data_IF_123034397467
#
_entry.id   IF_123034397467
#
_cell.length_a   1.000
_cell.length_b   1.000
_cell.length_c   1.000
_cell.angle_alpha   90.00
_cell.angle_beta   90.00
_cell.angle_gamma   90.00
#
_symmetry.space_group_name_H-M   'P 1'
#
loop_
_entity.id
_entity.type
_entity.pdbx_description
1 polymer ?
#
# COMPACT_ATOMS: atom_id res chain seq x y z
N UNK A 1 7.89 5.44 31.14
CA UNK A 1 8.69 4.86 31.52
C UNK A 1 9.36 4.41 30.50
N UNK A 2 10.92 4.84 30.25
CA UNK A 2 11.96 4.63 29.28
C UNK A 2 11.73 3.13 29.41
N UNK A 3 12.07 2.24 28.95
CA UNK A 3 12.40 0.34 28.80
C UNK A 3 13.60 0.43 28.81
N UNK A 4 14.96 0.79 29.59
CA UNK A 4 15.92 0.33 29.44
C UNK A 4 16.69 -0.36 28.35
N UNK A 5 17.49 0.60 27.89
CA UNK A 5 18.24 -0.63 26.71
C UNK A 5 18.54 -1.92 26.97
N UNK A 6 18.81 -2.44 28.24
CA UNK A 6 19.40 -3.48 29.24
C UNK A 6 18.05 -4.46 29.24
N UNK A 7 16.67 -4.39 29.07
CA UNK A 7 15.66 -5.07 29.52
C UNK A 7 15.00 -5.30 28.36
N UNK A 8 15.57 -5.65 27.11
CA UNK A 8 14.98 -5.99 26.03
C UNK A 8 14.05 -7.43 26.54
N UNK A 9 12.76 -7.77 26.84
CA UNK A 9 12.38 -9.23 27.18
C UNK A 9 12.60 -10.20 25.59
N UNK A 10 13.15 -11.27 26.13
CA UNK A 10 14.28 -11.82 25.01
C UNK A 10 13.18 -12.74 23.82
N UNK A 11 11.81 -12.58 23.79
CA UNK A 11 10.66 -12.99 22.90
C UNK A 11 10.44 -11.89 22.00
N UNK A 12 11.63 -10.54 21.82
CA UNK A 12 11.39 -9.70 21.53
C UNK A 12 11.01 -9.87 20.04
N UNK A 13 10.08 -9.15 19.12
CA UNK A 13 10.17 -8.63 17.19
C UNK A 13 10.86 -7.67 17.45
N UNK A 14 12.09 -7.59 16.30
CA UNK A 14 12.60 -6.21 15.76
C UNK A 14 11.92 -6.59 14.77
N UNK A 15 11.10 -5.21 14.29
CA UNK A 15 10.82 -4.54 12.87
C UNK A 15 11.53 -3.46 11.95
N UNK A 16 12.02 -3.86 11.18
CA UNK A 16 12.87 -2.77 10.14
C UNK A 16 12.21 -2.25 9.49
N UNK A 17 11.52 -1.03 9.42
CA UNK A 17 10.31 0.10 8.62
C UNK A 17 9.43 0.02 9.38
N UNK A 18 8.94 0.97 9.08
CA UNK A 18 7.51 1.48 9.49
C UNK A 18 7.00 2.04 8.38
N UNK A 19 6.78 1.21 7.08
CA UNK A 19 6.28 1.45 6.37
C UNK A 19 4.57 0.92 6.82
N UNK A 20 4.26 1.21 5.67
CA UNK A 20 2.47 0.06 5.72
C UNK A 20 2.64 -1.15 6.04
N UNK A 21 3.96 -1.98 5.41
CA UNK A 21 3.60 -3.47 5.99
C UNK A 21 3.84 -3.47 7.29
N UNK A 22 5.10 -2.71 7.85
CA UNK A 22 5.90 -2.46 9.21
C UNK A 22 4.83 -1.81 10.37
N UNK A 23 3.72 -1.57 9.91
CA UNK A 23 3.19 -0.41 10.92
C UNK A 23 1.87 -1.96 10.88
N UNK A 24 1.49 -2.16 9.93
CA UNK A 24 0.57 -3.10 10.56
C UNK A 24 0.79 -4.63 10.81
N UNK A 25 1.94 -4.75 10.77
CA UNK A 25 2.13 -6.13 11.67
C UNK A 25 2.60 -5.83 12.84
N UNK A 26 3.01 -4.63 13.27
CA UNK A 26 3.51 -4.02 14.77
C UNK A 26 1.87 -3.71 15.61
N UNK A 27 0.65 -3.26 14.75
CA UNK A 27 -0.47 -3.31 15.16
C UNK A 27 -0.69 -5.25 15.75
N UNK A 28 -1.20 -6.05 15.02
CA UNK A 28 -0.73 -7.28 15.58
C UNK A 28 -0.21 -7.87 16.45
N UNK A 29 1.22 -7.30 16.48
CA UNK A 29 2.22 -7.75 17.39
C UNK A 29 0.93 -6.93 18.51
N UNK A 30 0.84 -5.57 18.60
CA UNK A 30 0.30 -4.99 19.85
C UNK A 30 -0.96 -5.97 20.42
N UNK A 31 -2.17 -5.64 19.22
CA UNK A 31 -3.37 -6.51 19.38
C UNK A 31 -3.17 -7.77 20.11
N UNK A 32 -2.28 -9.01 19.93
CA UNK A 32 -2.03 -10.12 20.62
C UNK A 32 -0.98 -9.91 22.28
N UNK A 33 -0.69 -8.97 22.50
CA UNK A 33 0.25 -8.32 23.30
C UNK A 33 1.75 -9.43 23.13
N UNK A 34 1.84 -9.07 21.85
CA UNK A 34 3.65 -9.84 22.08
C UNK A 34 4.36 -9.13 22.01
N UNK A 35 5.62 -8.96 22.39
CA UNK A 35 6.71 -7.93 22.21
C UNK A 35 7.44 -7.50 21.40
N UNK A 36 7.12 -6.34 21.03
CA UNK A 36 8.19 -6.10 19.46
C UNK A 36 8.64 -4.42 19.83
N UNK A 37 9.52 -4.20 19.14
CA UNK A 37 10.39 -2.66 18.64
C UNK A 37 10.15 -2.25 17.44
N UNK A 38 9.77 -1.06 16.96
CA UNK A 38 10.34 -0.57 15.44
C UNK A 38 11.54 -0.14 15.62
N UNK A 39 12.15 -0.04 14.32
CA UNK A 39 13.18 0.76 14.06
C UNK A 39 13.00 1.37 12.55
N UNK A 40 12.87 2.39 11.99
CA UNK A 40 12.32 3.43 11.41
C UNK A 40 13.60 4.77 10.64
N UNK A 41 14.03 5.22 9.99
CA UNK A 41 14.37 6.25 9.97
C UNK A 41 14.07 7.43 10.32
N UNK A 42 12.49 7.18 10.23
CA UNK A 42 11.92 8.70 10.32
C UNK A 42 10.68 9.03 9.14
N UNK A 43 9.97 10.04 9.39
CA UNK A 43 9.24 10.96 8.35
C UNK A 43 10.00 11.15 7.42
N UNK A 44 9.76 10.24 5.96
CA UNK A 44 10.59 10.31 4.90
C UNK A 44 9.74 10.22 3.92
N UNK A 45 9.89 10.55 2.96
CA UNK A 45 9.08 9.95 1.54
C UNK A 45 9.27 8.87 1.24
N UNK A 46 8.64 7.82 1.76
CA UNK A 46 8.23 6.49 1.60
C UNK A 46 7.45 6.45 0.47
N UNK A 47 7.57 4.78 -0.26
CA UNK A 47 6.26 4.55 -1.01
C UNK A 47 4.63 4.30 -0.16
N UNK A 48 5.10 4.14 1.21
CA UNK A 48 3.82 4.00 1.69
C UNK A 48 3.09 5.45 2.12
N UNK A 49 3.96 6.23 2.25
CA UNK A 49 3.80 7.52 2.62
C UNK A 49 3.07 8.73 1.49
N UNK A 50 3.65 8.37 0.19
CA UNK A 50 3.30 9.34 -1.31
C UNK A 50 2.54 8.14 -2.18
N UNK A 51 1.55 7.17 -1.47
CA UNK A 51 0.66 6.15 -2.25
C UNK A 51 -0.54 6.91 -2.59
N UNK A 52 -1.61 6.65 -3.18
CA UNK A 52 -2.97 7.51 -3.58
C UNK A 52 -3.74 6.77 -2.24
N UNK A 53 -3.15 5.82 -1.85
CA UNK A 53 -4.43 5.05 -0.17
C UNK A 53 -5.45 4.54 -1.18
N UNK A 54 -5.57 4.54 -2.40
CA UNK A 54 -6.63 3.69 -3.22
C UNK A 54 -6.54 2.37 -3.04
N UNK A 55 -7.99 1.85 -2.30
CA UNK A 55 -8.43 0.69 -2.65
C UNK A 55 -9.10 0.13 -3.62
N UNK A 56 -8.62 -0.37 -4.64
CA UNK A 56 -10.10 -1.08 -5.90
C UNK A 56 -9.74 -2.32 -5.79
N UNK A 57 -10.79 -3.02 -5.98
CA UNK A 57 -11.52 -4.00 -6.11
C UNK A 57 -10.83 -4.82 -7.47
N UNK A 58 -10.99 -3.76 -8.50
CA UNK A 58 -10.75 -4.47 -9.90
C UNK A 58 -9.39 -3.74 -10.32
N UNK A 59 -8.90 -4.54 -11.32
CA UNK A 59 -7.34 -4.53 -12.10
C UNK A 59 -8.36 -3.92 -12.94
N UNK A 60 -7.95 -2.49 -13.42
CA UNK A 60 -7.92 -1.83 -14.54
C UNK A 60 -7.66 -2.27 -15.93
N UNK A 61 -7.16 -3.13 -16.02
CA UNK A 61 -6.00 -3.39 -17.48
C UNK A 61 -6.71 -4.35 -17.75
N UNK A 62 -7.24 -4.82 -17.52
CA UNK A 62 -8.00 -6.66 -17.73
C UNK A 62 -9.86 -6.54 -17.01
N UNK A 63 -9.99 -5.69 -16.18
CA UNK A 63 -11.40 -5.86 -15.84
C UNK A 63 -11.70 -6.79 -14.83
N UNK A 64 -10.45 -7.27 -14.44
CA UNK A 64 -10.63 -8.82 -13.50
C UNK A 64 -10.62 -8.56 -11.75
N UNK A 65 -10.95 -9.41 -11.19
CA UNK A 65 -11.00 -8.69 -9.97
C UNK A 65 -9.56 -8.72 -9.44
N UNK A 66 -9.16 -7.73 -8.52
CA UNK A 66 -7.80 -7.68 -7.73
C UNK A 66 -7.91 -9.60 -7.27
N UNK A 67 -6.70 -9.82 -7.06
CA UNK A 67 -6.21 -11.46 -6.66
C UNK A 67 -6.75 -10.94 -4.90
N UNK A 68 -7.44 -12.22 -4.35
CA UNK A 68 -8.20 -12.27 -3.05
C UNK A 68 -9.06 -11.39 -2.75
N UNK A 69 -9.54 -10.54 -4.00
CA UNK A 69 -10.18 -9.34 -3.42
C UNK A 69 -11.20 -9.80 -2.15
N UNK A 70 -12.12 -10.90 -2.37
CA UNK A 70 -13.03 -11.02 -1.52
C UNK A 70 -12.38 -11.56 0.46
N UNK A 71 -11.26 -11.66 0.00
CA UNK A 71 -10.39 -12.59 1.36
C UNK A 71 -10.15 -10.57 2.28
N UNK A 72 -9.31 -10.16 0.74
CA UNK A 72 -8.53 -8.70 1.49
C UNK A 72 -9.39 -7.46 1.82
N UNK A 73 -10.56 -7.51 1.39
CA UNK A 73 -11.49 -6.21 1.28
C UNK A 73 -12.25 -6.15 3.01
N UNK A 74 -12.79 -7.27 3.13
CA UNK A 74 -13.66 -7.51 4.31
C UNK A 74 -12.57 -7.15 5.74
N UNK A 75 -11.41 -8.15 5.54
CA UNK A 75 -10.07 -7.71 6.64
C UNK A 75 -9.44 -6.33 6.55
N UNK A 76 -9.38 -5.86 5.42
CA UNK A 76 -9.38 -4.21 5.28
C UNK A 76 -9.92 -3.83 6.40
N UNK A 77 -11.13 -3.29 5.80
CA UNK A 77 -12.04 -2.94 6.27
C UNK A 77 -12.10 -2.82 7.65
N UNK A 78 -12.61 -4.41 8.16
CA UNK A 78 -12.47 -4.41 9.26
C UNK A 78 -11.32 -4.11 10.51
N UNK A 79 -10.14 -4.25 9.78
CA UNK A 79 -8.63 -3.68 10.84
C UNK A 79 -8.30 -2.09 10.58
N UNK A 80 -9.02 -1.49 9.64
CA UNK A 80 -8.73 -0.43 9.13
C UNK A 80 -9.90 0.71 10.40
N UNK A 81 -11.22 0.37 10.47
CA UNK A 81 -11.90 0.27 11.37
C UNK A 81 -11.11 0.08 13.10
N UNK A 82 -10.92 -0.45 13.42
CA UNK A 82 -10.44 -1.10 14.71
C UNK A 82 -8.98 0.09 14.68
N UNK A 83 -8.10 0.09 13.73
CA UNK A 83 -7.55 1.48 14.25
C UNK A 83 -8.07 2.86 14.22
N UNK A 84 -8.55 3.50 13.69
CA UNK A 84 -9.12 4.70 14.03
C UNK A 84 -9.85 4.57 14.95
N UNK A 85 -10.34 3.64 15.47
CA UNK A 85 -11.03 3.49 17.11
C UNK A 85 -9.64 3.44 18.29
N UNK A 86 -8.51 2.80 17.47
CA UNK A 86 -7.52 2.97 18.52
C UNK A 86 -6.78 3.88 18.80
N UNK A 87 -6.26 4.50 17.36
CA UNK A 87 -5.77 5.98 17.31
C UNK A 87 -6.55 7.47 17.53
N UNK A 88 -7.79 6.69 17.50
CA UNK A 88 -8.72 8.17 17.75
C UNK A 88 -8.52 9.42 16.42
N UNK A 89 -8.07 8.40 15.05
CA UNK A 89 -7.89 9.15 13.92
C UNK A 89 -8.49 8.98 12.62
N UNK A 90 -9.50 9.73 11.97
CA UNK A 90 -10.35 8.95 10.88
C UNK A 90 -8.99 9.32 9.71
N UNK A 91 -8.90 7.97 9.02
CA UNK A 91 -7.84 7.86 7.69
C UNK A 91 -8.75 6.65 6.56
N UNK A 92 -10.04 5.73 7.00
CA UNK A 92 -10.44 5.31 6.09
C UNK A 92 -11.93 5.25 5.08
N UNK A 93 -12.21 5.62 4.17
CA UNK A 93 -12.92 6.26 3.74
C UNK A 93 -13.65 5.59 2.65
N UNK A 94 -14.68 5.02 2.83
CA UNK A 94 -15.46 4.28 1.17
C UNK A 94 -15.82 5.45 0.52
N UNK A 95 -15.16 4.92 -0.77
CA UNK A 95 -15.19 5.62 -2.18
C UNK A 95 -16.13 5.24 -3.47
N UNK A 96 -17.38 5.51 -3.58
CA UNK A 96 -17.77 5.40 -5.23
C UNK A 96 -16.97 5.23 -6.05
N UNK A 97 -16.19 4.94 -6.78
CA UNK A 97 -15.18 4.63 -7.89
C UNK A 97 -16.14 4.41 -9.22
N UNK A 98 -15.60 5.23 -10.30
CA UNK A 98 -16.22 5.09 -11.61
C UNK A 98 -15.06 4.97 -12.33
N UNK A 99 -15.40 3.72 -13.46
CA UNK A 99 -14.23 3.40 -14.17
C UNK A 99 -15.00 4.21 -16.00
N UNK A 100 -14.58 4.52 -16.00
CA UNK A 100 -14.40 5.14 -17.23
C UNK A 100 -13.67 4.53 -18.58
N UNK A 101 -14.52 4.32 -19.41
CA UNK A 101 -14.13 3.20 -20.54
C UNK A 101 -13.56 4.21 -21.65
N UNK A 102 -12.65 4.29 -22.00
CA UNK A 102 -11.81 4.72 -23.69
C UNK A 102 -11.62 4.01 -24.68
N UNK A 103 -12.24 3.03 -24.80
CA UNK A 103 -11.91 1.99 -26.26
C UNK A 103 -13.20 1.27 -26.13
N UNK A 104 -14.07 1.26 -27.47
CA UNK A 104 -15.42 0.73 -27.92
C UNK A 104 -15.77 -0.81 -27.40
N UNK A 105 -14.32 -1.39 -27.34
CA UNK A 105 -14.99 -2.92 -27.01
C UNK A 105 -14.40 -3.31 -25.47
N UNK A 106 -14.37 -2.04 -24.83
CA UNK A 106 -14.15 -1.90 -23.04
C UNK A 106 -15.58 -2.36 -22.42
N UNK A 107 -16.66 -1.75 -22.75
CA UNK A 107 -18.60 -2.16 -22.33
C UNK A 107 -18.39 -3.51 -22.38
N UNK A 108 -18.06 -3.88 -23.54
CA UNK A 108 -18.32 -6.13 -23.44
C UNK A 108 -17.89 -6.49 -22.58
N UNK A 109 -16.19 -6.25 -22.80
CA UNK A 109 -15.16 -6.68 -22.11
C UNK A 109 -15.64 -6.65 -20.66
N UNK A 110 -16.04 -5.11 -20.22
CA UNK A 110 -16.74 -5.33 -18.96
C UNK A 110 -17.66 -6.25 -18.49
N UNK A 111 -18.90 -5.99 -19.21
CA UNK A 111 -19.95 -6.90 -18.66
C UNK A 111 -19.49 -8.66 -18.37
N UNK A 112 -19.00 -9.11 -19.91
CA UNK A 112 -18.32 -10.53 -19.54
C UNK A 112 -17.28 -10.71 -18.56
N UNK A 113 -16.58 -9.68 -17.97
CA UNK A 113 -15.66 -10.42 -17.00
C UNK A 113 -16.56 -10.00 -15.68
N UNK A 114 -17.43 -9.37 -15.93
CA UNK A 114 -18.72 -9.26 -14.68
C UNK A 114 -19.37 -10.22 -14.08
N UNK A 115 -19.53 -11.48 -14.91
CA UNK A 115 -20.32 -12.88 -14.78
C UNK A 115 -19.30 -13.81 -14.62
N UNK A 116 -17.67 -13.18 -14.12
CA UNK A 116 -17.50 -14.26 -13.67
C UNK A 116 -16.78 -14.21 -11.80
N UNK A 117 -16.57 -15.49 -11.35
CA UNK A 117 -15.55 -15.21 -9.66
C UNK A 117 -16.59 -14.27 -9.21
N UNK A 118 -17.98 -14.08 -8.97
CA UNK A 118 -18.71 -12.84 -8.32
C UNK A 118 -18.13 -11.28 -8.14
N UNK A 119 -17.77 -11.24 -9.66
CA UNK A 119 -17.11 -10.27 -9.79
C UNK A 119 -18.19 -9.08 -9.95
N UNK A 120 -19.68 -9.87 -9.96
CA UNK A 120 -20.79 -8.81 -9.73
C UNK A 120 -21.18 -7.98 -8.83
N UNK A 121 -20.72 -8.31 -7.68
CA UNK A 121 -20.60 -8.13 -6.27
C UNK A 121 -19.61 -6.54 -5.88
N UNK A 122 -19.04 -6.48 -7.38
CA UNK A 122 -17.84 -5.21 -7.19
C UNK A 122 -18.19 -4.69 -8.18
N UNK A 123 -18.68 -4.88 -9.41
CA UNK A 123 -19.01 -4.70 -10.65
C UNK A 123 -20.11 -4.07 -10.70
N UNK A 124 -20.57 -3.16 -11.00
CA UNK A 124 -21.48 -2.67 -11.68
C UNK A 124 -22.00 -3.16 -13.08
N UNK A 125 -23.08 -3.32 -13.81
CA UNK A 125 -23.53 -3.11 -15.19
C UNK A 125 -22.59 -1.92 -15.59
N UNK A 126 -22.03 -2.28 -17.09
CA UNK A 126 -21.51 -1.17 -17.86
C UNK A 126 -23.10 -0.12 -17.94
N UNK A 127 -22.79 0.53 -18.25
CA UNK A 127 -23.63 2.26 -18.28
C UNK A 127 -23.07 3.11 -19.79
N UNK A 128 -24.09 3.62 -20.24
CA UNK A 128 -23.76 4.98 -21.20
C UNK A 128 -24.11 6.52 -20.02
N UNK A 129 -24.17 6.54 -18.87
CA UNK A 129 -24.76 7.46 -18.32
C UNK A 129 -23.67 7.83 -17.53
N UNK A 130 -22.75 8.73 -17.47
CA UNK A 130 -21.73 9.29 -16.64
C UNK A 130 -22.15 10.23 -15.84
N UNK A 131 -21.64 10.02 -14.69
CA UNK A 131 -21.54 11.29 -13.49
C UNK A 131 -21.63 12.56 -14.27
N UNK A 132 -22.35 13.37 -13.41
CA UNK A 132 -22.27 14.85 -13.69
C UNK A 132 -20.62 15.59 -13.68
N UNK A 133 -20.31 16.11 -14.59
CA UNK A 133 -19.18 16.45 -14.58
C UNK A 133 -17.84 15.42 -15.42
N UNK A 134 -18.23 14.42 -16.04
CA UNK A 134 -17.61 13.37 -16.40
C UNK A 134 -18.09 13.26 -17.66
N UNK A 135 -16.19 12.57 -18.86
CA UNK A 135 -16.56 13.24 -20.25
C UNK A 135 -16.21 11.35 -20.17
N UNK A 136 -17.47 10.59 -20.75
CA UNK A 136 -17.44 8.93 -20.60
C UNK A 136 -18.37 8.40 -22.10
N UNK A 137 -17.81 8.89 -23.50
CA UNK A 137 -18.33 9.00 -24.53
C UNK A 137 -18.25 7.27 -24.90
N UNK A 138 -17.51 6.14 -24.39
CA UNK A 138 -17.78 4.79 -24.60
C UNK A 138 -18.90 4.39 -23.10
N UNK A 139 -18.90 5.21 -22.38
CA UNK A 139 -19.74 5.06 -21.17
C UNK A 139 -18.72 4.67 -20.13
N UNK A 140 -19.15 4.29 -19.12
CA UNK A 140 -18.27 3.34 -18.06
C UNK A 140 -19.04 2.69 -17.13
N UNK A 141 -18.57 2.45 -15.96
CA UNK A 141 -19.07 1.20 -14.30
C UNK A 141 -19.05 1.68 -13.63
N UNK A 142 -20.02 1.83 -12.12
CA UNK A 142 -19.41 1.67 -10.90
C UNK A 142 -19.04 0.46 -10.74
N UNK A 143 -17.75 0.65 -9.24
CA UNK A 143 -16.71 -0.17 -8.42
C UNK A 143 -17.40 -0.18 -7.82
N UNK A 144 -17.77 -0.56 -6.36
CA UNK A 144 -18.60 -1.25 -5.18
C UNK A 144 -17.48 -1.83 -4.50
N UNK A 145 -17.17 -1.28 -3.52
CA UNK A 145 -15.93 -2.09 -1.88
C UNK A 145 -14.33 -1.34 -2.55
N UNK A 146 -14.91 0.04 -3.06
CA UNK A 146 -13.02 0.71 -2.89
C UNK A 146 -13.38 1.81 -1.86
N UNK A 147 -11.95 2.08 -1.43
CA UNK A 147 -12.29 2.90 -0.66
C UNK A 147 -10.92 3.27 -0.75
N UNK A 148 -10.62 4.46 0.35
CA UNK A 148 -9.14 5.45 -0.22
C UNK A 148 -8.81 5.30 1.58
N UNK A 149 -7.85 5.40 1.70
CA UNK A 149 -6.85 5.61 2.81
C UNK A 149 -6.15 7.08 3.08
N UNK A 150 -6.61 8.14 4.09
CA UNK A 150 -5.49 9.22 3.93
C UNK A 150 -4.56 8.46 4.79
N UNK A 151 -3.76 8.40 3.87
CA UNK A 151 -2.02 7.94 4.19
C UNK A 151 -1.02 8.35 4.99
N UNK A 152 -0.94 9.88 4.73
CA UNK A 152 -0.34 10.63 5.67
C UNK A 152 -1.19 10.49 7.40
N UNK A 153 -2.54 11.07 7.48
CA UNK A 153 -3.11 10.83 8.71
C UNK A 153 -3.10 9.11 9.60
N UNK A 154 -2.89 8.30 8.52
CA UNK A 154 -2.93 7.11 9.39
C UNK A 154 -1.11 6.77 9.28
N UNK A 155 -0.30 7.03 9.06
CA UNK A 155 1.13 6.58 9.26
C UNK A 155 1.68 8.02 10.21
N UNK A 156 1.05 8.83 10.13
CA UNK A 156 1.31 10.19 11.08
C UNK A 156 0.77 9.72 12.68
N UNK A 157 -0.32 9.43 12.75
CA UNK A 157 -1.35 9.06 14.27
C UNK A 157 -0.68 7.40 14.22
N UNK A 158 -0.21 6.09 13.68
CA UNK A 158 0.24 5.38 14.16
C UNK A 158 2.03 5.47 14.52
N UNK A 159 2.46 6.75 13.99
CA UNK A 159 3.99 6.66 14.70
C UNK A 159 4.15 7.53 15.76
N UNK A 160 2.91 8.67 15.95
CA UNK A 160 2.31 9.38 17.17
C UNK A 160 2.67 8.34 18.24
N UNK A 161 1.68 7.07 18.27
CA UNK A 161 1.06 6.05 18.99
C UNK A 161 2.34 5.46 19.34
N UNK A 162 3.18 4.54 18.06
CA UNK A 162 4.73 3.96 18.77
C UNK A 162 5.59 4.42 19.29
N UNK A 163 5.53 6.07 19.31
CA UNK A 163 6.16 6.88 20.01
C UNK A 163 5.75 6.78 21.58
N UNK A 164 4.39 7.66 21.54
CA UNK A 164 4.02 7.41 22.98
C UNK A 164 4.19 5.80 24.03
N UNK A 165 4.04 5.04 23.34
CA UNK A 165 4.25 3.49 23.82
C UNK A 165 5.65 3.14 23.87
N UNK A 166 6.71 4.10 23.66
CA UNK A 166 8.26 3.95 23.91
C UNK A 166 8.63 2.48 22.99
N UNK A 167 7.74 2.17 21.73
CA UNK A 167 8.24 1.39 20.46
C UNK A 167 8.83 1.12 19.20
N UNK A 168 9.12 2.78 18.87
CA UNK A 168 9.64 3.37 18.18
C UNK A 168 10.78 4.10 18.50
N UNK A 169 12.03 3.52 17.28
CA UNK A 169 13.11 3.93 17.73
C UNK A 169 13.59 4.40 16.08
N UNK A 170 14.07 5.86 16.07
CA UNK A 170 14.09 6.64 14.80
C UNK A 170 15.35 6.53 15.05
N UNK A 171 15.83 5.70 14.11
CA UNK A 171 17.02 5.61 13.60
C UNK A 171 17.19 4.49 12.46
N UNK A 172 18.41 4.56 11.51
CA UNK A 172 18.70 3.84 10.11
C UNK A 172 18.88 2.69 10.98
N UNK A 173 18.67 1.44 10.66
CA UNK A 173 19.04 0.15 10.77
C UNK A 173 20.04 -0.23 9.69
N UNK A 174 21.58 0.01 10.42
CA UNK A 174 22.71 -0.55 9.70
C UNK A 174 22.90 -2.34 9.31
N UNK A 175 21.77 -3.10 8.70
CA UNK A 175 22.13 -4.61 8.54
C UNK A 175 23.46 -5.25 8.46
N UNK A 176 24.31 -4.47 8.54
CA UNK A 176 25.82 -5.16 8.62
C UNK A 176 26.08 -5.13 10.65
N UNK A 177 25.60 -4.23 11.17
CA UNK A 177 25.73 -4.41 12.28
C UNK A 177 24.54 -5.70 12.89
N UNK A 178 24.27 -6.23 12.22
CA UNK A 178 23.18 -7.10 12.67
C UNK A 178 23.83 -8.65 12.88
N UNK A 179 23.80 -9.39 13.73
CA UNK A 179 24.45 -10.58 14.19
C UNK A 179 23.02 -11.25 14.47
N UNK A 180 23.36 -12.74 14.40
CA UNK A 180 22.94 -13.90 14.87
C UNK A 180 24.04 -14.49 15.33
N UNK A 181 23.30 -15.09 16.50
CA UNK A 181 24.37 -15.56 17.35
C UNK A 181 23.95 -16.52 18.72
N UNK A 182 23.73 -18.17 18.56
CA UNK A 182 23.23 -19.09 19.52
C UNK A 182 21.47 -18.88 18.89
N UNK A 183 21.04 -18.79 18.12
CA UNK A 183 19.54 -18.54 17.50
C UNK A 183 18.73 -17.29 17.92
N UNK A 184 19.55 -16.03 18.08
CA UNK A 184 19.67 -14.86 18.69
C UNK A 184 19.88 -13.88 17.76
N UNK A 185 18.99 -13.14 17.75
CA UNK A 185 19.48 -11.72 16.49
C UNK A 185 20.25 -10.38 17.57
N UNK A 186 21.41 -9.87 17.44
CA UNK A 186 21.40 -9.01 18.03
C UNK A 186 22.00 -7.43 17.17
N UNK A 187 21.65 -6.01 17.74
CA UNK A 187 21.61 -5.14 17.16
C UNK A 187 21.83 -4.22 18.43
N UNK A 188 23.05 -3.21 18.27
CA UNK A 188 23.30 -2.66 19.34
C UNK A 188 23.32 -2.94 20.34
N UNK A 189 23.68 -4.23 20.96
CA UNK A 189 23.85 -4.65 22.72
C UNK A 189 22.33 -5.18 23.20
N UNK A 190 21.71 -5.22 21.97
CA UNK A 190 19.93 -5.90 22.45
C UNK A 190 19.73 -7.24 21.54
N UNK A 191 19.28 -7.67 22.57
CA UNK A 191 18.62 -9.29 21.64
C UNK A 191 17.32 -9.31 21.57
N UNK A 192 17.05 -10.14 20.35
CA UNK A 192 15.43 -10.27 19.50
C UNK A 192 15.17 -11.72 19.55
N UNK A 193 14.80 -12.23 19.25
CA UNK A 193 14.03 -13.62 18.96
C UNK A 193 13.66 -13.94 17.71
N UNK A 194 13.00 -12.41 17.24
CA UNK A 194 12.66 -12.65 15.58
C UNK A 194 13.30 -11.18 15.17
N UNK A 195 13.50 -10.97 14.07
CA UNK A 195 14.11 -9.83 12.92
C UNK A 195 13.11 -9.86 12.01
N UNK A 196 12.30 -8.85 11.71
CA UNK A 196 11.30 -8.93 10.37
C UNK A 196 11.26 -7.76 9.40
N UNK A 197 11.63 -7.97 8.26
CA UNK A 197 12.61 -6.87 7.10
C UNK A 197 10.83 -6.17 6.28
N UNK A 198 10.80 -5.27 6.81
CA UNK A 198 9.83 -4.24 6.23
C UNK A 198 9.97 -3.28 5.27
N UNK A 199 11.39 -3.46 4.42
CA UNK A 199 12.07 -2.35 4.34
C UNK A 199 11.41 -1.95 2.77
N UNK A 200 10.58 -2.30 2.08
CA UNK A 200 10.18 -1.98 0.62
C UNK A 200 11.06 -2.57 0.11
N UNK A 201 11.76 -0.95 -1.37
CA UNK A 201 12.54 -1.17 -2.10
C UNK A 201 13.81 -1.32 -1.51
N UNK A 202 14.22 -0.49 -0.49
CA UNK A 202 15.50 -0.65 0.63
C UNK A 202 16.27 -2.53 0.85
N UNK A 203 14.99 -3.24 0.75
CA UNK A 203 15.51 -4.92 0.81
C UNK A 203 16.71 -4.69 -0.39
N UNK A 204 15.96 -4.57 -1.24
CA UNK A 204 17.29 -4.54 -2.75
C UNK A 204 19.16 -4.28 -2.34
N UNK A 205 19.23 -3.90 -1.61
CA UNK A 205 20.34 -3.61 -0.79
C UNK A 205 21.06 -4.42 0.62
N UNK A 206 19.83 -4.80 1.26
CA UNK A 206 20.02 -5.49 2.10
C UNK A 206 21.38 -7.25 2.24
N UNK A 207 22.24 -7.20 3.23
CA UNK A 207 22.71 -8.46 2.52
C UNK A 207 22.08 -9.80 3.27
N UNK A 208 21.22 -9.96 3.47
CA UNK A 208 20.10 -10.26 4.56
C UNK A 208 19.04 -11.24 3.70
N UNK A 209 18.86 -10.42 2.69
CA UNK A 209 17.99 -10.47 1.63
C UNK A 209 18.35 -10.90 0.10
N UNK A 210 19.72 -11.36 0.12
CA UNK A 210 19.91 -11.30 -1.24
C UNK A 210 19.16 -12.36 -2.02
N UNK A 211 19.31 -12.29 -2.96
CA UNK A 211 18.10 -13.21 -3.81
C UNK A 211 17.04 -13.27 -3.69
N UNK A 212 16.16 -12.12 -3.05
CA UNK A 212 15.02 -12.14 -3.22
C UNK A 212 14.76 -10.96 -4.24
N UNK A 213 13.51 -10.87 -5.36
CA UNK A 213 13.53 -10.46 -6.48
C UNK A 213 12.69 -8.85 -6.51
N UNK A 214 12.93 -8.25 -5.59
CA UNK A 214 12.28 -7.26 -5.01
C UNK A 214 13.13 -5.84 -6.01
N UNK A 215 12.50 -5.57 -7.34
CA UNK A 215 12.34 -4.37 -7.69
C UNK A 215 11.59 -2.90 -7.32
N UNK A 216 12.46 -2.02 -7.72
CA UNK A 216 11.39 -0.67 -7.63
C UNK A 216 11.01 -0.40 -8.74
N UNK A 217 9.94 0.10 -8.86
CA UNK A 217 9.04 0.37 -9.96
C UNK A 217 8.33 2.04 -9.38
N UNK A 218 9.42 2.85 -10.40
CA UNK A 218 8.92 4.62 -10.14
C UNK A 218 7.65 4.41 -10.21
N UNK A 219 7.04 5.61 -9.39
CA UNK A 219 5.54 6.30 -10.12
C UNK A 219 5.19 7.73 -9.33
N UNK A 220 5.08 8.60 -10.24
CA UNK A 220 4.78 9.96 -10.07
C UNK A 220 3.27 10.08 -9.61
N UNK A 221 2.84 11.09 -8.69
CA UNK A 221 1.42 11.08 -8.69
C UNK A 221 1.60 12.81 -8.13
N UNK A 222 0.07 13.49 -8.29
CA UNK A 222 0.42 14.80 -8.07
C UNK A 222 -1.45 15.30 -6.97
N UNK A 223 -1.15 16.02 -6.23
CA UNK A 223 -2.04 16.74 -5.41
C UNK A 223 -2.60 17.53 -6.54
N UNK A 224 -3.78 18.22 -6.67
CA UNK A 224 -4.78 19.40 -7.42
C UNK A 224 -5.55 19.85 -6.70
N UNK A 225 -5.63 20.80 -7.06
CA UNK A 225 -6.60 21.77 -6.83
C UNK A 225 -8.00 22.26 -7.51
N UNK A 226 -9.27 21.61 -7.62
CA UNK A 226 -9.84 22.17 -8.48
C UNK A 226 -11.62 22.67 -8.03
N UNK A 227 -12.12 23.67 -8.36
CA UNK A 227 -13.90 23.54 -7.80
C UNK A 227 -14.83 23.11 -8.56
N UNK A 228 -14.41 22.27 -9.99
CA UNK A 228 -15.11 21.95 -11.13
C UNK A 228 -15.18 20.20 -11.32
N UNK A 229 -15.28 19.24 -10.30
CA UNK A 229 -14.80 17.84 -10.17
C UNK A 229 -15.75 17.74 -8.54
N UNK A 230 -16.47 17.09 -8.72
CA UNK A 230 -17.04 16.60 -7.38
C UNK A 230 -16.15 15.48 -6.10
N UNK A 231 -16.60 15.83 -5.08
CA UNK A 231 -15.83 15.25 -3.69
C UNK A 231 -16.58 14.00 -3.83
N UNK A 232 -18.30 13.74 -4.17
CA UNK A 232 -18.82 12.40 -3.75
C UNK A 232 -18.01 10.99 -4.48
N UNK A 233 -17.26 11.34 -5.53
CA UNK A 233 -16.57 9.64 -6.31
C UNK A 233 -15.53 9.98 -6.83
N UNK A 234 -14.77 8.76 -6.99
CA UNK A 234 -13.29 8.88 -7.52
C UNK A 234 -13.40 8.15 -9.25
N UNK A 235 -12.78 8.61 -10.09
CA UNK A 235 -12.48 8.67 -11.50
C UNK A 235 -11.45 7.51 -11.54
N UNK A 236 -12.05 6.05 -12.60
CA UNK A 236 -10.93 5.62 -12.68
C UNK A 236 -10.28 5.42 -14.05
N UNK A 237 -9.23 5.79 -14.97
CA UNK A 237 -9.36 5.61 -16.47
C UNK A 237 -8.08 5.14 -17.12
N UNK A 238 -7.65 6.11 -17.51
CA UNK A 238 -6.23 6.41 -18.08
C UNK A 238 -5.18 6.98 -17.39
N UNK A 239 -5.96 7.49 -16.06
CA UNK A 239 -5.31 8.09 -14.72
C UNK A 239 -6.79 7.97 -13.77
N UNK A 240 -6.34 7.86 -12.42
CA UNK A 240 -6.83 8.55 -11.66
C UNK A 240 -7.26 9.28 -10.98
N UNK A 241 -8.36 9.53 -10.71
CA UNK A 241 -9.16 11.44 -9.66
C UNK A 241 -9.35 10.71 -8.32
N UNK A 242 -8.57 11.11 -7.40
CA UNK A 242 -9.22 10.75 -5.92
C UNK A 242 -9.62 11.81 -4.99
N UNK A 243 -10.63 12.09 -4.62
CA UNK A 243 -11.00 13.17 -3.94
C UNK A 243 -10.14 12.99 -2.09
N UNK A 244 -9.44 14.17 -1.93
CA UNK A 244 -9.14 13.85 -0.60
C UNK A 244 -9.96 15.32 0.32
N UNK A 245 -11.04 15.26 -0.19
CA UNK A 245 -11.72 16.84 0.58
C UNK A 245 -11.44 17.71 0.06
N UNK A 246 -12.11 18.83 0.62
CA UNK A 246 -11.66 20.32 0.49
C UNK A 246 -11.15 21.02 -0.95
N UNK A 247 -11.85 20.29 -1.94
CA UNK A 247 -11.96 20.36 -3.16
C UNK A 247 -10.36 19.94 -3.84
N UNK A 248 -9.32 19.18 -2.72
CA UNK A 248 -8.51 18.65 -3.24
C UNK A 248 -8.38 17.15 -4.14
N UNK A 249 -7.37 16.59 -4.91
CA UNK A 249 -7.81 15.51 -5.67
C UNK A 249 -6.07 15.19 -5.63
N UNK A 250 -5.86 13.95 -5.65
CA UNK A 250 -4.61 12.65 -5.85
C UNK A 250 -4.78 12.57 -7.49
N UNK A 251 -4.14 13.01 -8.00
CA UNK A 251 -4.23 12.57 -9.62
C UNK A 251 -2.72 11.84 -9.82
N UNK A 252 -2.81 10.06 -10.55
CA UNK A 252 -2.07 9.77 -10.74
C UNK A 252 -2.11 8.31 -11.61
N UNK A 253 -1.82 7.22 -11.72
CA UNK A 253 -0.14 7.20 -11.56
C UNK A 253 0.82 6.88 -12.78
N UNK A 254 2.08 7.77 -13.00
CA UNK A 254 2.79 6.95 -13.71
C UNK A 254 3.11 5.47 -13.73
N UNK A 255 4.08 4.90 -14.19
CA UNK A 255 4.61 3.20 -14.15
C UNK A 255 6.15 3.57 -15.08
N UNK A 256 7.15 3.69 -14.20
CA UNK A 256 8.10 4.01 -14.88
C UNK A 256 9.54 3.43 -14.08
N UNK A 257 10.02 2.49 -15.27
CA UNK A 257 11.48 1.88 -14.95
C UNK A 257 12.56 2.32 -14.84
N UNK A 258 12.82 3.40 -13.99
CA UNK A 258 13.67 4.55 -13.83
C UNK A 258 13.99 4.35 -12.15
N UNK A 259 15.54 4.65 -11.77
CA UNK A 259 15.89 4.90 -10.67
C UNK A 259 15.90 6.35 -10.45
N UNK A 260 15.60 7.11 -10.96
CA UNK A 260 16.01 8.62 -11.24
C UNK A 260 14.90 9.39 -10.13
N UNK A 261 15.45 9.54 -9.08
CA UNK A 261 14.01 10.44 -7.73
C UNK A 261 14.21 11.77 -8.60
N UNK A 262 12.96 11.83 -8.45
CA UNK A 262 11.88 13.18 -8.45
C UNK A 262 10.90 13.05 -9.12
N UNK A 263 10.43 14.30 -9.76
CA UNK A 263 8.90 14.24 -10.22
C UNK A 263 9.31 14.74 -11.90
N UNK A 264 8.79 14.75 -12.83
CA UNK A 264 9.12 14.97 -14.25
C UNK A 264 7.90 16.44 -14.69
N UNK A 265 8.18 17.33 -15.45
CA UNK A 265 7.29 17.76 -16.12
C UNK A 265 6.43 17.75 -17.16
N UNK A 266 7.06 16.30 -17.59
CA UNK A 266 6.33 15.44 -19.05
C UNK A 266 5.93 14.79 -17.86
N UNK A 267 5.40 13.90 -17.03
CA UNK A 267 5.06 13.08 -15.77
C UNK A 267 3.44 13.65 -15.87
N UNK A 268 3.99 15.32 -15.00
CA UNK A 268 2.65 15.84 -14.82
C UNK A 268 1.86 16.61 -15.98
N UNK A 269 1.98 17.13 -17.18
CA UNK A 269 1.60 17.06 -18.25
C UNK A 269 0.84 15.97 -18.96
N UNK A 270 1.53 14.86 -18.53
CA UNK A 270 1.17 13.32 -19.45
C UNK A 270 -0.26 13.28 -18.40
N UNK A 271 -0.02 13.27 -16.87
CA UNK A 271 -1.32 13.24 -15.81
C UNK A 271 -2.19 14.41 -15.66
N UNK A 272 -2.30 15.12 -16.26
CA UNK A 272 -2.83 16.21 -16.18
C UNK A 272 -3.94 16.25 -17.25
N UNK A 273 -3.15 15.63 -18.77
CA UNK A 273 -4.28 15.56 -19.62
C UNK A 273 -4.98 14.20 -19.42
N UNK A 274 -4.05 13.26 -19.02
CA UNK A 274 -4.91 11.68 -18.78
C UNK A 274 -6.39 12.35 -18.02
N UNK A 275 -5.94 12.86 -16.94
CA UNK A 275 -7.35 13.00 -15.88
C UNK A 275 -8.46 13.76 -16.77
N UNK A 276 -7.61 15.12 -17.47
CA UNK A 276 -8.80 16.21 -18.05
C UNK A 276 -9.60 15.49 -19.04
N UNK A 277 -9.19 14.31 -19.78
CA UNK A 277 -9.81 13.30 -20.89
C UNK A 277 -11.18 13.02 -20.42
N UNK A 278 -11.21 12.37 -19.12
CA UNK A 278 -11.98 12.19 -17.97
C UNK A 278 -12.91 12.83 -17.63
N UNK A 279 -12.76 14.08 -18.15
CA UNK A 279 -13.99 15.51 -17.99
C UNK A 279 -14.58 16.12 -18.54
N UNK A 280 -15.74 16.75 -18.54
CA UNK A 280 -16.79 17.52 -19.52
C UNK A 280 -15.54 18.33 -20.27
N UNK A 281 -15.51 18.27 -21.76
CA UNK A 281 -14.76 18.67 -22.54
C UNK A 281 -14.32 20.34 -22.19
N UNK A 282 -15.38 21.52 -21.70
CA UNK A 282 -15.21 22.48 -20.80
C UNK A 282 -13.93 22.65 -20.19
N UNK A 283 -13.76 21.83 -19.45
CA UNK A 283 -12.39 21.63 -18.55
C UNK A 283 -11.19 21.30 -19.20
N UNK A 284 -10.05 21.83 -18.94
CA UNK A 284 -9.06 22.18 -19.06
C UNK A 284 -7.85 21.45 -17.95
N UNK A 285 -6.76 20.83 -18.13
CA UNK A 285 -5.70 21.03 -17.21
C UNK A 285 -4.91 22.12 -16.49
N UNK A 286 -5.23 23.17 -17.38
CA UNK A 286 -5.40 25.05 -16.62
C UNK A 286 -6.22 25.16 -15.71
N UNK A 287 -7.62 24.66 -14.89
CA UNK A 287 -8.23 24.82 -14.54
C UNK A 287 -8.29 23.58 -12.68
N UNK A 288 -7.06 22.89 -13.18
CA UNK A 288 -6.39 21.66 -11.55
C UNK A 288 -5.12 22.75 -11.46
N UNK A 289 -5.05 23.27 -9.98
CA UNK A 289 -3.87 23.69 -9.80
C UNK A 289 -2.72 22.45 -8.92
N UNK A 290 -1.85 22.58 -9.67
CA UNK A 290 -0.90 22.00 -8.68
C UNK A 290 -0.22 21.98 -7.51
N UNK A 291 -0.84 21.52 -6.09
CA UNK A 291 -0.66 21.48 -5.19
C UNK A 291 0.79 20.82 -4.32
N UNK A 292 1.23 19.89 -5.15
CA UNK A 292 2.06 18.93 -4.36
C UNK A 292 2.57 18.01 -6.28
N UNK A 293 3.63 18.22 -5.58
CA UNK A 293 4.32 16.96 -7.03
C UNK A 293 5.26 15.33 -5.94
N UNK A 294 4.88 14.85 -6.03
CA UNK A 294 4.90 13.58 -5.55
C UNK A 294 5.36 11.97 -6.52
N UNK A 295 7.19 11.51 -5.87
CA UNK A 295 6.95 10.29 -6.51
C UNK A 295 7.03 9.27 -5.26
N UNK A 296 7.02 8.04 -5.48
CA UNK A 296 7.60 6.80 -4.69
C UNK A 296 8.02 5.62 -5.80
N UNK A 297 8.89 4.68 -5.23
CA UNK A 297 9.45 3.50 -6.20
C UNK A 297 8.37 2.11 -5.05
N UNK A 298 7.79 1.69 -5.82
CA UNK A 298 6.89 0.56 -5.24
C UNK A 298 7.79 -0.72 -5.34
N UNK A 299 7.81 -1.30 -3.84
CA UNK A 299 8.58 -2.44 -3.84
C UNK A 299 7.50 -3.58 -5.13
N UNK A 300 8.03 -4.02 -5.88
CA UNK A 300 7.73 -4.90 -7.07
C UNK A 300 8.17 -6.14 -6.81
N UNK A 301 7.63 -7.27 -7.34
CA UNK A 301 8.07 -8.61 -7.33
C UNK A 301 7.52 -9.26 -8.81
N UNK A 302 8.28 -9.89 -9.29
CA UNK A 302 7.92 -10.29 -10.77
C UNK A 302 6.45 -10.93 -10.86
N UNK A 303 6.16 -11.91 -10.09
CA UNK A 303 4.45 -12.61 -9.96
C UNK A 303 3.49 -11.49 -9.22
N UNK A 304 4.10 -10.41 -9.08
CA UNK A 304 3.29 -9.21 -8.31
C UNK A 304 2.12 -9.75 -7.04
N UNK A 305 2.94 -10.85 -6.54
CA UNK A 305 2.45 -11.21 -4.88
C UNK A 305 3.26 -10.59 -4.06
N UNK A 306 3.20 -10.51 -2.61
CA UNK A 306 4.01 -10.37 -1.35
C UNK A 306 4.69 -11.21 -1.18
N UNK A 307 5.52 -10.33 -0.19
CA UNK A 307 7.21 -11.53 -0.19
C UNK A 307 6.25 -11.73 1.85
N UNK A 308 6.29 -13.47 1.62
CA UNK A 308 6.09 -13.12 3.17
C UNK A 308 7.22 -14.57 3.65
N UNK A 309 7.42 -14.36 5.39
CA UNK A 309 7.96 -15.81 5.73
C UNK A 309 9.18 -15.50 6.13
N UNK A 310 9.58 -17.06 6.75
CA UNK A 310 10.65 -17.27 6.96
C UNK A 310 12.25 -16.99 5.83
N UNK A 311 13.25 -16.67 6.72
CA UNK A 311 14.16 -16.94 5.35
C UNK A 311 14.82 -18.45 5.70
N UNK A 312 14.99 -19.87 4.29
CA UNK A 312 15.31 -20.84 4.57
C UNK A 312 16.21 -21.15 5.58
N UNK A 313 17.46 -20.36 5.15
CA UNK A 313 18.64 -20.50 5.82
C UNK A 313 19.17 -19.80 7.38
N UNK A 314 18.17 -19.04 7.51
CA UNK A 314 18.44 -18.21 8.95
C UNK A 314 16.72 -17.96 9.80
N UNK A 315 16.97 -18.80 10.96
CA UNK A 315 16.08 -18.98 11.82
C UNK A 315 15.46 -17.54 12.34
N UNK A 316 14.39 -17.00 12.43
CA UNK A 316 13.70 -16.15 13.21
C UNK A 316 14.02 -14.91 12.27
N UNK A 317 14.60 -14.97 11.30
CA UNK A 317 14.61 -13.53 10.00
C UNK A 317 13.11 -14.22 8.95
N UNK A 318 12.41 -13.03 9.39
CA UNK A 318 11.31 -12.86 8.42
C UNK A 318 11.11 -11.52 7.71
N UNK A 319 10.84 -11.57 6.34
CA UNK A 319 10.59 -10.58 5.55
C UNK A 319 8.78 -10.70 5.35
N UNK A 320 8.48 -9.00 5.10
CA UNK A 320 7.06 -8.42 4.81
C UNK A 320 7.46 -7.69 3.67
N UNK A 321 7.23 -7.74 2.32
CA UNK A 321 7.68 -6.93 1.35
C UNK A 321 6.60 -7.22 0.38
N UNK A 322 7.12 -6.63 -1.10
CA UNK A 322 6.69 -6.94 -2.28
C UNK A 322 5.41 -6.61 -2.30
N UNK A 323 4.54 -5.18 -1.93
CA UNK A 323 2.96 -5.32 -1.67
C UNK A 323 3.11 -4.78 -2.99
N UNK A 324 4.01 -3.84 -3.89
CA UNK A 324 3.66 -3.27 -4.99
C UNK A 324 3.17 -1.97 -5.13
N UNK A 325 2.11 -1.66 -5.61
CA UNK A 325 0.80 -0.82 -6.01
C UNK A 325 -0.70 -0.97 -4.98
N UNK A 326 -0.80 -2.22 -4.35
CA UNK A 326 -2.03 -2.12 -3.67
C UNK A 326 -1.76 -2.56 -2.12
N UNK A 327 -0.59 -1.90 -1.51
CA UNK A 327 -0.37 -2.32 -0.15
C UNK A 327 -1.63 -1.87 0.77
N UNK A 328 -1.71 -0.87 0.65
CA UNK A 328 -3.08 -0.45 1.75
C UNK A 328 -4.38 -1.64 1.44
N UNK A 329 -4.64 -1.97 0.46
CA UNK A 329 -5.66 -3.24 0.09
C UNK A 329 -5.13 -4.60 0.57
N UNK A 330 -3.58 -5.10 0.38
CA UNK A 330 -3.31 -6.39 0.64
C UNK A 330 -2.61 -6.56 2.22
N UNK A 331 -2.21 -5.42 2.94
CA UNK A 331 -1.07 -5.26 4.04
C UNK A 331 -2.31 -5.97 5.42
N UNK A 332 -3.28 -5.41 5.78
CA UNK A 332 -4.16 -6.11 6.35
C UNK A 332 -4.32 -7.26 6.42
N UNK A 333 -5.02 -8.13 6.05
CA UNK A 333 -4.62 -9.75 5.54
C UNK A 333 -3.36 -10.17 5.70
N UNK A 334 -2.25 -9.69 5.06
CA UNK A 334 -1.49 -10.32 5.11
C UNK A 334 -0.29 -10.37 6.27
N UNK A 335 -0.55 -9.27 6.70
CA UNK A 335 0.02 -8.93 8.07
C UNK A 335 -0.73 -10.05 8.93
N UNK A 336 -1.60 -10.21 9.18
CA UNK A 336 -2.54 -10.99 9.81
C UNK A 336 -1.76 -12.64 9.62
N UNK A 337 -1.98 -12.44 8.17
CA UNK A 337 -1.12 -14.25 8.02
C UNK A 337 0.14 -14.29 8.20
N UNK A 338 0.78 -13.05 8.29
CA UNK A 338 2.55 -13.39 8.48
C UNK A 338 2.07 -13.58 10.08
N UNK A 339 1.85 -12.76 11.20
CA UNK A 339 1.63 -12.76 12.22
C UNK A 339 0.88 -14.41 12.85
N UNK A 340 0.21 -14.96 12.31
CA UNK A 340 -0.06 -16.41 12.25
C UNK A 340 0.72 -17.38 11.98
N UNK A 341 1.61 -17.22 10.89
CA UNK A 341 2.54 -17.99 10.29
C UNK A 341 3.61 -17.99 11.55
N UNK A 342 4.20 -17.21 12.08
CA UNK A 342 5.21 -16.53 13.45
C UNK A 342 4.86 -17.22 14.72
N UNK A 343 3.56 -16.82 15.08
CA UNK A 343 3.36 -17.27 15.80
C UNK A 343 2.01 -18.63 16.56
N UNK A 344 1.68 -19.15 15.24
CA UNK A 344 1.17 -20.33 15.51
C UNK A 344 1.85 -21.32 14.02
N UNK A 345 2.16 -20.96 13.85
CA UNK A 345 2.97 -21.86 12.73
C UNK A 345 2.08 -22.68 11.61
N UNK A 346 1.10 -21.58 11.21
CA UNK A 346 0.31 -21.72 10.11
C UNK A 346 1.02 -21.80 8.87
N UNK A 347 0.89 -22.44 7.69
CA UNK A 347 1.56 -22.53 6.97
C UNK A 347 1.48 -21.11 5.83
N UNK A 348 2.20 -20.53 5.40
CA UNK A 348 1.92 -19.35 4.09
C UNK A 348 1.29 -20.20 2.93
N UNK A 349 0.55 -19.13 2.36
CA UNK A 349 -0.06 -19.35 1.03
C UNK A 349 1.33 -19.31 0.24
N UNK A 350 1.39 -20.47 -0.54
CA UNK A 350 2.36 -21.36 -1.96
C UNK A 350 2.69 -19.54 -2.79
N UNK A 351 1.48 -18.80 -2.75
CA UNK A 351 1.93 -17.49 -4.04
C UNK A 351 2.78 -16.66 -3.46
N UNK A 352 2.52 -16.56 -1.64
CA UNK A 352 3.10 -15.39 -1.14
C UNK A 352 4.34 -15.82 0.00
N UNK A 353 5.14 -16.95 -0.01
CA UNK A 353 5.52 -17.42 0.57
C UNK A 353 6.92 -17.20 0.07
N UNK A 354 7.94 -16.26 0.30
CA UNK A 354 9.10 -15.95 0.08
C UNK A 354 10.28 -17.38 -0.54
N UNK A 355 10.08 -18.28 -0.08
CA UNK A 355 11.08 -19.77 -0.51
C UNK A 355 10.64 -19.56 -2.00
N UNK A 356 9.38 -19.51 -2.64
CA UNK A 356 9.38 -19.67 -3.81
C UNK A 356 11.02 -18.76 -4.93
N UNK A 357 11.12 -18.49 -4.18
CA UNK A 357 12.38 -17.17 -4.79
C UNK A 357 13.85 -17.78 -4.21
N UNK A 358 13.76 -18.42 -3.23
CA UNK A 358 14.89 -18.87 -2.71
C UNK A 358 15.01 -20.30 -2.57
N UNK A 359 15.93 -21.08 -3.31
CA UNK A 359 16.06 -22.24 -2.89
C UNK A 359 17.25 -23.04 -2.08
#
# INVERSE_FOLDING_TARGET
MTIPISQTPPDTTLIVGQGVAGTLLAFRLWQANKPFLIMDKGAGKTSSAVASGLINPVVVKHFGLSWMAETLLPEAEVFYHYLEKLLKEKFYYPVSLFRVFNQPAQPALWNQRRTLENAQNYMAPATVVAPVGVHAPMGGAWIKGAARIDVEAFLKAARRFFKEKMLLIETICDPHQIHLQSNQWTYEGKTFRRLVFCQGTQSAQNPWLQGLPVRPLKGQLMEVSTTQLSQEFALSGNAFVLPQGSKSFKVGATWEHTLQEGTTPEAESQLLAKAAEMIVPSFSPAHMEVKQRLFGFRPTVPDRRPLLGEHPDKRGLYVFNGLGSKGYMLAPWMSLHLFEHIFYQKPLLREVDLRRYLK
#
